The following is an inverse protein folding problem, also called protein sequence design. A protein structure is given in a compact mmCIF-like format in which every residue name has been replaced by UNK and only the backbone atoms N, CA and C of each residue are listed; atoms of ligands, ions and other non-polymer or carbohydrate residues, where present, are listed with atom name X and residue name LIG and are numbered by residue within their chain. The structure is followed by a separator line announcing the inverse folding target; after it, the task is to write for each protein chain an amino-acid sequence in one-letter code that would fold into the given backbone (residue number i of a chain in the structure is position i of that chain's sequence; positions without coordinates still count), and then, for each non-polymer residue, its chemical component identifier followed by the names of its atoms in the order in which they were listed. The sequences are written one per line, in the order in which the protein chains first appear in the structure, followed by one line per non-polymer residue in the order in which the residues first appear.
data_IF_360982302701
#
_entry.id   IF_360982302701
#
_cell.length_a   1.000
_cell.length_b   1.000
_cell.length_c   1.000
_cell.angle_alpha   90.00
_cell.angle_beta   90.00
_cell.angle_gamma   90.00
#
_symmetry.space_group_name_H-M   'P 1'
#
loop_
_entity.id
_entity.type
_entity.pdbx_description
1 polymer ?
#
# COMPACT_ATOMS: atom_id res chain seq x y z
N UNK A 1 22.92 0.52 12.64
CA UNK A 1 23.06 1.72 11.60
C UNK A 1 21.52 2.07 11.02
N UNK A 2 21.13 3.09 11.23
CA UNK A 2 20.05 3.72 11.09
C UNK A 2 19.56 3.41 9.40
N UNK A 3 18.29 3.57 9.42
CA UNK A 3 17.66 3.65 7.61
C UNK A 3 18.24 5.12 7.01
N UNK A 4 18.70 4.41 5.99
CA UNK A 4 18.67 5.71 4.85
C UNK A 4 17.92 6.63 4.42
N UNK A 5 18.03 7.72 4.48
CA UNK A 5 17.25 8.92 4.00
C UNK A 5 17.65 9.20 2.75
N UNK A 6 16.80 9.85 1.60
CA UNK A 6 17.08 10.73 1.00
C UNK A 6 15.99 11.56 0.78
N UNK A 7 16.86 12.60 -0.17
CA UNK A 7 15.73 13.92 -1.27
C UNK A 7 14.92 13.49 -1.65
N UNK A 8 13.56 14.17 -2.19
CA UNK A 8 12.57 14.15 -2.92
C UNK A 8 12.88 14.01 -4.44
N UNK A 9 13.63 15.12 -4.79
CA UNK A 9 14.51 14.82 -6.23
C UNK A 9 15.20 13.74 -6.37
N UNK A 10 15.63 12.40 -5.29
CA UNK A 10 16.47 11.08 -5.95
C UNK A 10 15.52 10.81 -7.01
N UNK A 11 16.64 9.95 -7.52
CA UNK A 11 15.47 9.00 -8.71
C UNK A 11 15.21 7.61 -8.10
N UNK A 12 14.15 7.07 -8.70
CA UNK A 12 13.89 5.87 -8.44
C UNK A 12 14.52 4.82 -8.59
N UNK A 13 15.65 4.75 -9.15
CA UNK A 13 16.90 3.58 -8.70
C UNK A 13 17.81 4.20 -8.04
N UNK A 14 17.88 4.80 -7.11
CA UNK A 14 18.05 5.06 -5.89
C UNK A 14 17.91 4.57 -4.79
N UNK A 15 16.17 4.63 -4.97
CA UNK A 15 15.54 4.45 -4.07
C UNK A 15 15.13 2.88 -4.22
N UNK A 16 14.88 2.20 -5.07
CA UNK A 16 15.08 0.76 -5.18
C UNK A 16 16.51 0.10 -4.77
N UNK A 17 17.74 0.35 -5.14
CA UNK A 17 19.14 0.10 -4.65
C UNK A 17 19.13 0.05 -3.36
N UNK A 18 18.71 1.08 -2.62
CA UNK A 18 18.71 1.58 -1.19
C UNK A 18 17.53 0.16 -0.59
N UNK A 19 16.33 -0.23 -0.97
CA UNK A 19 15.58 -1.20 -0.46
C UNK A 19 15.83 -2.33 -0.57
N UNK A 20 16.41 -2.60 -1.91
CA UNK A 20 17.11 -3.91 -1.88
C UNK A 20 17.83 -4.23 -0.99
N UNK A 21 18.85 -2.97 -0.45
CA UNK A 21 19.89 -3.16 0.34
C UNK A 21 19.13 -3.47 2.30
N UNK A 22 18.29 -2.63 2.47
CA UNK A 22 18.12 -2.42 3.92
C UNK A 22 16.55 -2.34 4.03
N UNK A 23 15.31 -3.23 2.99
CA UNK A 23 14.12 -3.13 3.23
C UNK A 23 13.26 -2.31 2.94
N UNK A 24 13.81 -1.20 3.37
CA UNK A 24 13.10 0.16 3.39
C UNK A 24 13.91 1.63 3.21
N UNK A 25 13.38 2.47 3.13
CA UNK A 25 14.21 4.18 2.74
C UNK A 25 13.33 4.89 3.48
N UNK A 26 13.50 6.06 3.95
CA UNK A 26 12.98 7.49 4.67
C UNK A 26 13.20 8.14 3.45
N UNK A 27 11.83 8.77 2.68
CA UNK A 27 11.90 9.90 1.65
C UNK A 27 11.81 11.50 2.43
N UNK A 28 12.60 12.23 2.74
CA UNK A 28 12.38 13.45 3.47
C UNK A 28 11.63 14.31 2.30
N UNK A 29 10.48 14.98 3.05
CA UNK A 29 9.98 16.48 2.51
C UNK A 29 8.45 15.29 1.42
N UNK A 30 8.68 14.47 1.16
CA UNK A 30 7.71 13.30 0.38
C UNK A 30 6.39 13.72 -0.20
N UNK A 31 5.75 14.06 0.83
CA UNK A 31 4.45 15.12 1.01
C UNK A 31 4.64 16.64 0.88
N UNK A 32 4.09 17.19 -0.05
CA UNK A 32 3.88 19.16 -0.18
C UNK A 32 2.98 19.42 1.23
N UNK A 33 2.95 20.62 1.56
CA UNK A 33 2.58 21.08 2.75
C UNK A 33 1.14 21.06 2.33
N UNK A 34 0.86 21.61 1.47
CA UNK A 34 -0.87 21.21 0.81
C UNK A 34 -1.82 20.09 0.73
N UNK A 35 -0.82 18.96 0.85
CA UNK A 35 -1.33 17.81 0.57
C UNK A 35 -1.20 17.03 2.33
N UNK A 36 -0.48 17.36 2.93
CA UNK A 36 -0.06 17.92 4.46
C UNK A 36 -1.19 17.46 5.46
N UNK A 37 -1.39 19.47 4.92
CA UNK A 37 -2.26 19.92 5.74
C UNK A 37 -3.80 20.23 5.24
N UNK A 38 -4.43 19.14 3.69
CA UNK A 38 -5.59 18.78 3.49
C UNK A 38 -5.56 17.21 4.13
N UNK A 39 -4.68 16.35 4.04
CA UNK A 39 -5.02 14.96 4.95
C UNK A 39 -5.10 15.29 6.39
N UNK A 40 -4.91 16.07 6.76
CA UNK A 40 -5.45 16.92 8.52
C UNK A 40 -6.49 16.98 8.74
N UNK A 41 -6.86 17.93 7.57
CA UNK A 41 -8.05 18.71 7.63
C UNK A 41 -9.11 17.93 7.80
N UNK A 42 -9.03 16.55 6.47
CA UNK A 42 -10.15 16.20 6.18
C UNK A 42 -10.11 14.89 6.79
N UNK A 43 -8.91 13.95 7.42
CA UNK A 43 -9.58 12.78 8.02
C UNK A 43 -9.03 13.06 9.86
N UNK A 44 -8.96 14.08 9.99
CA UNK A 44 -8.73 14.45 11.42
C UNK A 44 -9.47 14.67 12.66
N UNK A 45 -10.56 15.05 12.30
CA UNK A 45 -12.11 15.34 12.75
C UNK A 45 -12.44 13.76 12.75
N UNK A 46 -12.74 13.17 11.60
CA UNK A 46 -12.68 11.69 11.45
C UNK A 46 -12.37 10.53 12.54
N UNK A 47 -10.56 11.02 12.34
CA UNK A 47 -9.96 9.82 12.97
C UNK A 47 -10.05 10.35 14.66
N UNK A 48 -10.53 11.61 15.58
CA UNK A 48 -11.08 11.90 16.87
C UNK A 48 -12.04 11.29 16.98
N UNK A 49 -12.66 11.33 16.44
CA UNK A 49 -14.35 10.98 16.79
C UNK A 49 -14.74 9.60 17.09
N UNK A 50 -13.56 8.34 16.36
CA UNK A 50 -13.17 7.28 15.94
C UNK A 50 -12.86 6.48 18.08
N UNK A 51 -13.51 5.55 18.49
CA UNK A 51 -13.09 4.50 19.21
C UNK A 51 -11.42 4.44 19.19
N UNK A 52 -10.99 4.10 20.49
CA UNK A 52 -9.54 3.34 19.92
C UNK A 52 -9.67 2.00 19.93
N UNK A 53 -8.92 1.32 19.56
CA UNK A 53 -9.13 -0.28 19.38
C UNK A 53 -8.91 -1.07 20.67
N UNK A 54 -9.39 -2.30 20.55
CA UNK A 54 -10.03 -3.41 21.41
C UNK A 54 -8.87 -4.45 21.47
N UNK A 55 -7.81 -4.63 20.45
CA UNK A 55 -7.24 -5.74 20.70
C UNK A 55 -5.36 -4.90 21.33
N UNK A 56 -5.59 -5.93 22.63
CA UNK A 56 -4.12 -5.09 23.44
C UNK A 56 -2.97 -5.78 22.90
N UNK A 57 -2.77 -6.85 21.73
CA UNK A 57 -1.62 -7.30 21.38
C UNK A 57 -1.18 -6.80 19.99
N UNK A 58 -1.93 -6.53 19.34
CA UNK A 58 -1.71 -5.68 18.09
C UNK A 58 -2.28 -4.54 17.32
N UNK A 59 -3.54 -4.43 17.71
CA UNK A 59 -4.35 -3.00 17.15
C UNK A 59 -4.05 -1.80 18.34
N UNK A 60 -3.93 -1.72 19.32
CA UNK A 60 -3.42 -1.24 20.80
C UNK A 60 -4.86 -1.03 21.16
N UNK A 61 -4.74 -0.54 22.44
CA UNK A 61 -6.11 0.03 22.83
C UNK A 61 -6.45 1.47 23.21
N UNK A 62 -5.09 1.98 23.22
CA UNK A 62 -4.83 3.50 22.54
C UNK A 62 -4.20 4.12 21.76
N UNK A 63 -4.75 3.33 20.81
CA UNK A 63 -4.77 3.62 18.77
C UNK A 63 -6.12 3.79 17.88
N UNK A 64 -6.07 5.27 17.31
CA UNK A 64 -7.19 5.07 16.66
C UNK A 64 -6.73 4.58 15.30
N UNK A 65 -7.49 4.44 14.15
CA UNK A 65 -7.67 3.78 12.63
C UNK A 65 -8.42 4.31 12.40
N UNK A 66 -8.61 4.79 11.14
CA UNK A 66 -9.43 5.34 9.77
C UNK A 66 -9.19 4.17 8.82
N UNK A 67 -9.90 3.94 8.02
CA UNK A 67 -9.45 2.91 6.97
C UNK A 67 -10.01 3.82 5.73
N UNK A 68 -10.27 3.29 4.57
CA UNK A 68 -11.02 3.45 3.18
C UNK A 68 -10.22 5.21 2.63
N UNK A 69 -8.98 5.04 2.72
CA UNK A 69 -8.56 6.99 3.01
C UNK A 69 -9.39 7.67 1.42
N UNK A 70 -8.98 6.67 0.60
CA UNK A 70 -9.88 7.17 -0.93
C UNK A 70 -11.35 7.44 -0.59
N UNK A 71 -11.87 6.99 0.10
CA UNK A 71 -13.28 7.38 0.68
C UNK A 71 -13.52 8.81 1.11
N UNK A 72 -12.57 9.37 1.73
CA UNK A 72 -12.82 10.60 2.63
C UNK A 72 -11.75 11.71 2.19
N UNK A 73 -10.87 11.49 1.20
CA UNK A 73 -10.62 12.77 0.82
C UNK A 73 -9.46 12.13 -0.52
N UNK A 74 -9.34 13.83 -1.23
CA UNK A 74 -8.36 13.70 -2.52
C UNK A 74 -7.47 14.03 -2.25
N UNK A 75 -6.91 14.95 -1.05
CA UNK A 75 -5.60 15.03 -0.55
C UNK A 75 -4.52 14.08 -0.59
N UNK A 76 -5.02 12.64 -0.43
CA UNK A 76 -4.01 11.51 -0.25
C UNK A 76 -3.70 11.48 -1.97
N UNK A 77 -3.80 11.10 -2.64
CA UNK A 77 -4.37 11.09 -4.46
C UNK A 77 -2.29 11.06 -4.95
N UNK A 78 -2.06 12.63 -4.86
CA UNK A 78 -0.21 12.87 -5.23
C UNK A 78 0.06 11.40 -4.00
N UNK A 79 0.04 11.20 -3.04
CA UNK A 79 0.96 10.17 -2.24
C UNK A 79 0.84 8.81 -3.21
N UNK A 80 -0.12 8.51 -3.43
CA UNK A 80 -0.09 6.71 -4.46
C UNK A 80 0.30 7.41 -6.11
N UNK A 81 -0.22 7.98 -6.62
CA UNK A 81 0.56 8.60 -7.59
C UNK A 81 2.10 8.72 -7.72
N UNK A 82 2.31 9.59 -6.07
CA UNK A 82 3.84 10.12 -6.44
C UNK A 82 5.58 8.63 -7.32
N UNK A 83 6.13 8.90 -8.09
CA UNK A 83 7.25 8.33 -8.39
C UNK A 83 7.96 7.25 -7.91
N UNK A 84 8.50 7.92 -6.72
CA UNK A 84 9.18 7.32 -5.91
C UNK A 84 8.47 6.53 -4.96
N UNK A 85 7.36 6.17 -5.38
CA UNK A 85 6.39 5.17 -4.37
C UNK A 85 5.86 3.97 -5.49
N UNK A 86 4.82 4.63 -5.93
CA UNK A 86 4.65 3.78 -7.05
C UNK A 86 5.20 3.37 -8.32
N UNK A 87 6.53 3.80 -9.21
CA UNK A 87 7.38 3.40 -9.64
C UNK A 87 8.29 2.25 -9.31
N UNK A 88 8.56 2.53 -8.01
CA UNK A 88 9.59 2.00 -7.13
C UNK A 88 8.75 0.64 -6.83
N UNK A 89 7.26 0.60 -6.13
CA UNK A 89 6.53 -0.77 -6.24
C UNK A 89 6.54 -1.32 -7.47
N UNK A 90 6.01 -0.76 -8.74
CA UNK A 90 6.14 -1.12 -10.13
C UNK A 90 7.90 -2.08 -10.15
N UNK A 91 8.66 -2.06 -9.88
CA UNK A 91 10.04 -2.35 -9.88
C UNK A 91 10.16 -3.81 -9.28
N UNK A 92 9.43 -3.84 -8.52
CA UNK A 92 9.49 -5.03 -7.20
C UNK A 92 8.14 -5.62 -7.26
N UNK A 93 7.15 -5.46 -7.61
CA UNK A 93 5.67 -6.10 -8.08
C UNK A 93 5.57 -6.53 -9.27
N UNK A 94 6.04 -5.61 -10.55
CA UNK A 94 5.34 -5.80 -11.69
C UNK A 94 6.57 -7.10 -12.55
N UNK A 95 7.21 -7.40 -12.16
CA UNK A 95 8.07 -8.49 -12.72
C UNK A 95 7.69 -9.48 -13.84
N UNK A 96 7.68 -9.35 -15.19
CA UNK A 96 7.67 -10.27 -16.38
C UNK A 96 7.75 -11.78 -16.44
N UNK A 97 6.83 -12.62 -16.08
CA UNK A 97 7.19 -14.33 -15.98
C UNK A 97 6.82 -14.97 -17.27
N UNK A 98 7.10 -16.24 -17.39
CA UNK A 98 6.91 -16.71 -18.84
C UNK A 98 5.83 -18.00 -18.40
N UNK A 99 4.63 -17.98 -19.00
CA UNK A 99 3.93 -18.83 -18.67
C UNK A 99 3.60 -19.64 -20.22
N UNK A 100 2.97 -21.03 -19.97
CA UNK A 100 2.62 -21.79 -21.36
C UNK A 100 0.69 -21.56 -21.24
N UNK A 101 0.26 -20.95 -22.54
CA UNK A 101 -1.01 -21.31 -22.67
C UNK A 101 -0.76 -22.27 -24.18
N UNK A 102 -1.30 -23.05 -23.84
CA UNK A 102 -1.30 -24.61 -24.96
C UNK A 102 0.42 -24.70 -25.27
N UNK A 103 0.63 -24.62 -26.47
CA UNK A 103 2.10 -24.53 -27.22
C UNK A 103 2.88 -23.18 -27.11
N UNK A 104 2.06 -22.03 -26.80
CA UNK A 104 2.48 -20.73 -26.55
C UNK A 104 3.30 -20.44 -25.39
N UNK A 105 4.33 -20.07 -25.32
CA UNK A 105 5.27 -19.39 -24.07
C UNK A 105 5.25 -18.17 -23.86
N UNK A 106 4.04 -17.16 -23.32
CA UNK A 106 3.81 -15.86 -23.40
C UNK A 106 4.93 -15.25 -21.83
N UNK A 107 5.01 -13.78 -22.31
CA UNK A 107 5.38 -13.26 -21.18
C UNK A 107 4.24 -12.36 -20.65
N UNK A 108 4.09 -12.59 -19.12
CA UNK A 108 3.11 -11.83 -18.65
C UNK A 108 3.58 -11.10 -17.35
N UNK A 109 3.20 -9.91 -17.17
CA UNK A 109 3.87 -8.80 -15.45
C UNK A 109 2.26 -8.96 -14.66
N UNK A 110 2.12 -9.23 -13.80
CA UNK A 110 1.19 -8.83 -12.86
C UNK A 110 0.89 -6.73 -13.09
N UNK A 111 -0.33 -6.65 -12.69
CA UNK A 111 -0.56 -5.22 -11.87
C UNK A 111 -0.40 -5.07 -10.73
N UNK A 112 -0.77 -3.81 -10.28
CA UNK A 112 -0.49 -3.81 -8.58
C UNK A 112 -1.93 -3.01 -8.49
N UNK A 113 -2.43 -3.43 -7.17
CA UNK A 113 -3.18 -2.57 -6.72
C UNK A 113 -3.28 -1.79 -4.73
N UNK A 114 -3.81 -1.24 -4.87
CA UNK A 114 -3.93 -1.20 -3.06
C UNK A 114 -4.53 -2.35 -2.32
N UNK A 115 -3.70 -2.42 -1.64
CA UNK A 115 -4.01 -3.64 -0.38
C UNK A 115 -4.55 -2.79 0.84
N UNK A 116 -4.20 -1.89 1.33
CA UNK A 116 -4.32 -1.18 2.69
C UNK A 116 -4.47 -0.09 2.70
N UNK A 117 -5.20 0.81 3.07
CA UNK A 117 -4.78 2.61 3.71
C UNK A 117 -5.43 2.38 4.79
N UNK A 118 -4.75 3.12 5.69
CA UNK A 118 -4.80 3.34 7.22
C UNK A 118 -4.48 4.78 7.79
N UNK A 119 -5.39 5.49 8.49
CA UNK A 119 -4.52 6.38 9.35
C UNK A 119 -4.77 5.98 10.45
N UNK A 120 -3.46 6.51 11.09
CA UNK A 120 -3.10 5.64 12.48
C UNK A 120 -2.70 6.89 13.53
N UNK A 121 -3.89 7.17 14.80
CA UNK A 121 -2.66 7.83 15.58
C UNK A 121 -2.44 6.67 16.95
N UNK A 122 -1.40 7.28 16.82
CA UNK A 122 -0.71 6.15 18.48
C UNK A 122 -1.06 7.53 19.64
N UNK A 123 -1.55 6.90 20.59
CA UNK A 123 -2.18 8.27 21.55
C UNK A 123 -0.91 7.95 22.68
N UNK A 124 -0.48 8.60 23.65
CA UNK A 124 -0.09 8.44 25.01
C UNK A 124 -0.01 7.70 25.62
N UNK A 125 1.30 6.49 26.11
CA UNK A 125 1.47 5.55 26.52
C UNK A 125 0.79 4.09 25.91
N UNK A 126 0.45 4.38 24.90
CA UNK A 126 0.34 3.01 24.08
C UNK A 126 1.63 2.44 24.00
N UNK A 127 1.53 1.07 23.53
CA UNK A 127 3.10 0.32 23.96
C UNK A 127 3.50 -0.09 22.25
N UNK A 128 4.27 -0.73 21.95
CA UNK A 128 4.96 -0.80 21.29
C UNK A 128 4.53 -2.27 20.28
N UNK A 129 4.10 -1.84 19.16
CA UNK A 129 3.03 -3.05 17.92
C UNK A 129 4.53 -4.59 18.52
N UNK A 130 4.26 -5.51 18.35
CA UNK A 130 4.53 -6.81 17.72
C UNK A 130 5.52 -6.85 16.25
N UNK A 131 6.32 -7.10 16.80
CA UNK A 131 7.46 -7.12 15.46
C UNK A 131 6.70 -8.16 13.96
N UNK A 132 6.29 -7.57 13.13
CA UNK A 132 5.70 -8.59 11.96
C UNK A 132 5.80 -7.49 10.47
N UNK A 133 5.55 -8.33 9.52
CA UNK A 133 5.80 -8.23 7.85
C UNK A 133 3.74 -8.41 7.64
N UNK A 134 3.98 -7.38 6.86
CA UNK A 134 2.66 -7.26 6.56
C UNK A 134 1.84 -7.92 5.27
N UNK A 135 2.91 -8.79 4.51
CA UNK A 135 2.87 -9.99 4.02
C UNK A 135 2.23 -10.93 4.49
N UNK A 136 2.28 -11.19 5.42
CA UNK A 136 1.72 -12.32 6.21
C UNK A 136 0.04 -12.74 5.74
N UNK A 137 -0.52 -11.75 5.81
CA UNK A 137 -1.55 -11.92 5.67
C UNK A 137 -2.20 -12.74 4.33
N UNK A 138 -0.91 -13.21 3.53
CA UNK A 138 -1.62 -13.92 2.38
C UNK A 138 -1.05 -15.43 2.64
N UNK A 139 -0.63 -15.87 4.29
CA UNK A 139 0.30 -16.60 4.28
C UNK A 139 1.15 -17.55 3.50
N UNK A 140 1.89 -16.37 2.41
CA UNK A 140 2.98 -17.15 1.55
C UNK A 140 4.49 -17.65 2.49
N UNK A 141 4.91 -18.26 1.59
CA UNK A 141 6.37 -18.39 2.17
C UNK A 141 7.31 -17.49 1.68
N UNK A 142 8.38 -16.96 2.57
CA UNK A 142 9.61 -16.28 2.23
C UNK A 142 10.85 -17.23 2.56
N UNK A 143 11.41 -17.37 1.17
CA UNK A 143 12.49 -17.78 0.98
C UNK A 143 13.39 -16.70 0.31
N UNK A 144 14.91 -16.79 0.78
CA UNK A 144 15.84 -15.98 0.00
C UNK A 144 15.90 -16.09 -1.51
N UNK A 145 15.90 -14.57 -1.39
CA UNK A 145 16.03 -14.20 -3.29
C UNK A 145 14.21 -14.65 -3.81
N UNK A 146 13.02 -15.03 -2.75
CA UNK A 146 11.88 -14.79 -3.03
C UNK A 146 11.15 -13.59 -3.81
N UNK A 147 9.76 -13.38 -4.45
CA UNK A 147 9.42 -12.48 -4.76
C UNK A 147 8.79 -11.62 -3.77
N UNK A 148 8.50 -10.61 -3.86
CA UNK A 148 7.63 -9.75 -2.72
C UNK A 148 6.14 -9.35 -3.67
N UNK A 149 5.30 -9.27 -2.88
CA UNK A 149 3.84 -9.35 -2.72
C UNK A 149 3.61 -7.78 -2.71
N UNK A 150 4.12 -6.84 -1.37
CA UNK A 150 3.43 -5.98 -1.06
C UNK A 150 5.01 -4.92 -1.18
N UNK A 151 4.57 -3.67 -1.50
CA UNK A 151 5.20 -2.10 -1.07
C UNK A 151 4.62 -0.99 -0.44
N UNK A 152 4.64 -1.09 1.10
CA UNK A 152 4.04 -0.22 1.67
C UNK A 152 5.08 0.93 1.89
N UNK A 153 3.70 2.15 1.70
CA UNK A 153 4.40 3.50 2.31
C UNK A 153 3.84 4.19 3.72
N UNK A 154 4.54 4.26 4.97
CA UNK A 154 4.30 5.02 6.16
C UNK A 154 4.76 6.81 5.99
N UNK A 155 3.74 7.31 5.68
CA UNK A 155 3.49 9.18 5.72
C UNK A 155 3.53 9.53 6.85
N UNK A 156 4.38 10.29 7.97
CA UNK A 156 5.00 10.96 8.43
C UNK A 156 3.35 12.40 8.86
N UNK A 157 2.39 12.07 9.55
CA UNK A 157 1.63 13.18 9.46
C UNK A 157 1.62 14.05 10.50
N UNK A 158 2.08 13.02 11.58
CA UNK A 158 2.82 14.66 12.49
C UNK A 158 4.45 13.83 12.75
N UNK A 159 5.49 14.55 12.72
CA UNK A 159 5.98 14.17 13.22
C UNK A 159 6.93 13.11 14.29
N UNK A 160 7.98 11.67 13.32
CA UNK A 160 8.08 10.83 14.19
C UNK A 160 9.38 11.07 14.87
N UNK A 161 9.68 10.90 15.87
CA UNK A 161 10.55 10.45 16.62
C UNK A 161 10.77 8.97 17.32
N UNK A 162 11.61 9.07 18.08
CA UNK A 162 12.15 7.43 18.83
C UNK A 162 11.54 7.56 20.27
N UNK A 163 10.70 8.49 20.66
CA UNK A 163 10.06 8.60 21.49
C UNK A 163 8.84 8.84 21.64
N UNK A 164 8.56 9.37 20.77
CA UNK A 164 6.94 9.33 20.27
C UNK A 164 5.94 7.56 19.36
N UNK A 165 6.97 7.06 19.38
CA UNK A 165 6.63 5.70 18.89
C UNK A 165 6.96 5.95 17.29
N UNK A 166 7.62 6.12 16.73
CA UNK A 166 8.17 6.13 15.00
C UNK A 166 8.47 4.85 14.90
N UNK A 167 7.71 4.87 13.51
CA UNK A 167 8.07 3.40 13.48
C UNK A 167 9.12 2.53 13.25
N UNK A 168 9.23 1.15 13.77
CA UNK A 168 10.05 0.21 14.01
C UNK A 168 10.32 -0.41 12.57
N UNK A 169 11.66 -0.80 12.35
CA UNK A 169 11.91 -1.16 11.17
C UNK A 169 13.03 -2.26 11.33
N UNK A 170 13.27 -3.57 10.81
CA UNK A 170 14.69 -4.13 11.34
C UNK A 170 15.22 -4.00 9.82
N UNK A 171 16.37 -3.49 10.08
CA UNK A 171 16.70 -3.29 8.00
C UNK A 171 17.50 -4.74 7.48
N UNK A 172 17.10 -5.21 6.27
CA UNK A 172 17.72 -6.12 5.70
C UNK A 172 16.95 -7.37 5.93
N UNK A 173 16.00 -7.66 6.84
CA UNK A 173 14.90 -8.50 7.04
C UNK A 173 13.89 -9.01 6.16
N UNK A 174 13.63 -8.38 5.39
CA UNK A 174 12.63 -8.75 3.91
C UNK A 174 13.61 -9.81 3.13
N UNK A 175 14.39 -10.28 3.40
CA UNK A 175 15.33 -11.44 2.97
C UNK A 175 15.45 -12.54 3.83
N UNK A 176 15.20 -12.36 5.12
CA UNK A 176 15.13 -13.59 6.03
C UNK A 176 14.18 -14.30 5.56
N UNK A 177 14.21 -16.09 5.89
CA UNK A 177 13.51 -17.06 5.50
C UNK A 177 12.05 -16.47 6.85
N UNK A 178 11.07 -17.97 6.85
CA UNK A 178 10.38 -17.99 7.87
C UNK A 178 10.78 -18.43 9.03
N UNK A 179 12.17 -18.82 9.38
CA UNK A 179 12.44 -19.92 10.97
C UNK A 179 13.18 -18.86 11.74
N UNK A 180 13.90 -17.48 11.15
CA UNK A 180 14.54 -17.08 11.67
C UNK A 180 13.31 -15.29 12.45
N UNK A 181 12.93 -15.75 13.77
CA UNK A 181 12.52 -14.80 14.34
C UNK A 181 13.24 -13.18 14.85
N UNK A 182 12.25 -12.15 14.56
CA UNK A 182 12.90 -10.61 14.77
C UNK A 182 13.53 -10.63 16.28
N UNK A 183 14.18 -9.64 16.47
CA UNK A 183 14.84 -8.84 17.71
C UNK A 183 14.46 -7.43 17.79
N UNK A 184 14.09 -7.28 19.25
CA UNK A 184 13.75 -6.11 19.10
C UNK A 184 15.15 -5.33 19.19
N UNK A 185 16.18 -5.31 19.34
CA UNK A 185 17.25 -4.85 19.69
C UNK A 185 17.84 -4.85 18.11
N UNK A 186 17.35 -5.50 17.40
CA UNK A 186 17.48 -5.20 16.07
C UNK A 186 16.99 -4.31 14.98
N UNK A 187 15.71 -3.86 16.21
CA UNK A 187 14.90 -2.66 15.22
C UNK A 187 15.51 -1.66 15.41
N UNK A 188 15.18 -0.30 14.52
CA UNK A 188 15.38 0.98 14.87
C UNK A 188 14.39 1.93 14.30
N UNK A 189 14.06 2.51 15.03
CA UNK A 189 13.00 3.59 15.30
C UNK A 189 13.43 4.64 14.09
N UNK A 190 12.36 4.65 12.89
CA UNK A 190 12.28 5.91 12.10
C UNK A 190 12.16 7.59 12.59
N UNK A 191 13.20 8.25 12.47
CA UNK A 191 12.99 9.46 12.67
C UNK A 191 12.80 10.41 11.88
N UNK A 192 11.29 11.24 11.51
CA UNK A 192 11.65 11.77 10.17
C UNK A 192 10.26 13.02 10.73
N UNK A 193 10.58 14.13 10.09
CA UNK A 193 9.78 15.32 10.20
C UNK A 193 8.23 14.89 9.71
N UNK A 194 7.09 15.66 9.43
CA UNK A 194 5.52 15.26 9.30
C UNK A 194 5.82 15.93 7.46
N UNK A 195 5.12 15.62 6.53
CA UNK A 195 5.60 15.04 4.86
C UNK A 195 6.46 14.36 4.48
N UNK A 196 7.73 13.71 5.96
CA UNK A 196 8.26 12.60 5.11
C UNK A 196 7.40 11.37 5.03
N UNK A 197 8.44 10.88 3.75
CA UNK A 197 7.66 8.96 4.25
C UNK A 197 8.66 7.72 4.21
N UNK A 198 8.22 6.79 4.95
CA UNK A 198 9.28 5.40 4.65
C UNK A 198 8.73 4.67 3.75
N UNK A 199 9.41 4.01 2.62
CA UNK A 199 8.99 3.31 1.64
C UNK A 199 9.49 1.57 1.93
N UNK A 200 8.87 0.85 2.13
CA UNK A 200 9.15 -0.95 2.71
C UNK A 200 8.58 -1.94 2.16
N UNK A 201 9.14 -2.49 1.85
CA UNK A 201 8.74 -4.22 1.37
C UNK A 201 7.97 -4.80 2.67
N UNK A 202 7.22 -4.98 2.07
CA UNK A 202 5.88 -5.85 3.13
C UNK A 202 6.58 -7.24 4.01
N UNK A 203 7.76 -7.79 3.39
CA UNK A 203 8.31 -9.38 3.82
C UNK A 203 9.85 -8.10 5.06
N UNK A 204 9.57 -6.95 5.32
CA UNK A 204 10.19 -6.49 6.02
C UNK A 204 9.65 -6.29 7.35
N UNK A 205 10.22 -6.87 8.16
CA UNK A 205 10.23 -6.64 9.98
C UNK A 205 9.65 -5.76 10.37
N UNK A 206 8.73 -5.18 10.80
CA UNK A 206 8.25 -3.84 11.63
C UNK A 206 7.56 -3.54 12.22
N UNK A 207 6.87 -2.49 12.78
CA UNK A 207 5.92 -2.15 14.14
C UNK A 207 5.66 -0.80 14.57
N UNK A 208 4.50 -0.34 14.89
CA UNK A 208 4.51 0.84 15.92
C UNK A 208 5.92 0.67 17.07
N UNK A 209 6.41 2.22 17.18
CA UNK A 209 7.03 2.03 18.60
C UNK A 209 6.13 2.36 19.66
N UNK A 210 6.84 2.13 20.41
CA UNK A 210 5.90 3.46 22.30
C UNK A 210 5.65 3.96 22.06
N UNK A 211 4.50 5.06 22.61
CA UNK A 211 4.30 6.11 22.47
C UNK A 211 4.93 6.75 23.79
N UNK A 212 5.77 6.95 24.45
CA UNK A 212 6.04 7.33 25.67
C UNK A 212 6.29 9.14 25.95
N UNK A 213 5.33 10.20 24.68
CA UNK A 213 4.93 11.77 24.68
C UNK A 213 3.59 11.66 25.20
N UNK A 214 3.26 12.90 25.36
CA UNK A 214 1.98 13.58 25.46
C UNK A 214 1.39 14.03 24.78
N UNK A 215 1.87 13.88 23.24
CA UNK A 215 1.25 14.21 22.23
C UNK A 215 1.02 12.62 21.25
N UNK A 216 -0.25 12.48 20.41
CA UNK A 216 -0.67 11.49 19.45
C UNK A 216 0.61 11.49 18.45
N UNK A 217 1.35 10.72 17.96
CA UNK A 217 1.64 10.37 16.71
C UNK A 217 0.70 9.77 16.00
N UNK A 218 0.78 10.73 14.60
CA UNK A 218 -0.55 10.61 13.39
C UNK A 218 0.89 9.94 12.50
N UNK A 219 0.23 8.55 11.97
CA UNK A 219 1.13 8.40 10.47
C UNK A 219 -0.23 7.97 9.47
N UNK A 220 -0.42 7.67 8.55
CA UNK A 220 -0.89 7.15 6.94
C UNK A 220 -0.23 6.77 5.90
N UNK A 221 -0.44 5.49 6.55
CA UNK A 221 -0.04 3.98 5.64
C UNK A 221 -1.09 3.84 4.24
N UNK A 222 -0.37 3.58 3.01
CA UNK A 222 -0.87 2.92 2.14
C UNK A 222 0.04 1.60 1.48
N UNK A 223 -0.56 0.75 0.88
CA UNK A 223 -0.17 -0.60 0.69
C UNK A 223 -0.25 -0.49 -0.99
N UNK A 224 0.64 -1.28 -1.72
CA UNK A 224 0.31 -1.59 -3.30
C UNK A 224 1.10 -3.25 -3.08
N UNK A 225 -0.03 -3.61 -3.29
CA UNK A 225 -0.04 -4.86 -3.50
C UNK A 225 0.08 -5.91 -4.74
N UNK A 226 0.77 -6.87 -4.85
CA UNK A 226 0.11 -7.40 -6.47
C UNK A 226 -1.82 -7.78 -6.68
N UNK A 227 -1.80 -7.52 -8.38
CA UNK A 227 -3.29 -7.25 -8.49
C UNK A 227 -3.53 -8.44 -8.55
N UNK A 228 -3.38 -9.79 -8.50
CA UNK A 228 -3.21 -11.27 -8.38
C UNK A 228 -3.94 -11.62 -6.82
N UNK A 229 -3.72 -10.43 -6.15
CA UNK A 229 -3.25 -10.41 -4.75
C UNK A 229 -4.85 -10.28 -3.77
N UNK A 230 -5.70 -10.90 -2.97
CA UNK A 230 -6.72 -10.22 -2.04
C UNK A 230 -6.35 -9.23 -1.56
N UNK A 231 -6.87 -8.07 -1.71
CA UNK A 231 -7.16 -6.92 -1.02
C UNK A 231 -7.26 -7.04 0.90
N UNK A 232 -6.40 -6.46 1.60
CA UNK A 232 -6.47 -6.74 2.71
C UNK A 232 -7.83 -5.63 3.61
N UNK A 233 -7.88 -4.63 2.95
CA UNK A 233 -9.06 -3.95 2.82
C UNK A 233 -9.73 -4.16 1.26
N UNK A 234 -10.82 -4.75 1.00
CA UNK A 234 -11.43 -4.60 0.11
C UNK A 234 -12.48 -3.10 -0.44
N UNK A 235 -11.38 -3.06 -1.34
CA UNK A 235 -11.73 -1.17 -1.39
C UNK A 235 -13.04 -0.45 -2.04
N UNK A 236 -12.84 -1.96 -3.16
CA UNK A 236 -14.71 -2.00 -3.86
C UNK A 236 -15.40 -2.23 -2.98
N UNK A 237 -15.73 -2.56 -2.02
CA UNK A 237 -16.73 -2.63 -1.06
C UNK A 237 -16.53 -1.68 0.19
N UNK A 238 -15.26 -1.30 0.60
CA UNK A 238 -15.33 0.03 1.32
C UNK A 238 -15.86 1.32 0.94
N UNK A 239 -15.64 1.43 -0.65
CA UNK A 239 -16.32 3.18 -1.16
C UNK A 239 -17.47 2.76 -1.75
N UNK A 240 -18.22 3.27 -1.79
CA UNK A 240 -19.60 3.06 -2.39
C UNK A 240 -19.38 3.46 -4.35
N UNK A 241 -19.77 2.59 -5.11
CA UNK A 241 -19.55 2.50 -6.36
C UNK A 241 -19.75 4.09 -7.00
N UNK A 242 -20.53 4.76 -6.67
CA UNK A 242 -21.40 5.73 -7.04
C UNK A 242 -20.24 6.60 -6.84
N UNK A 243 -19.12 7.05 -5.80
CA UNK A 243 -18.32 7.85 -5.23
C UNK A 243 -17.17 6.96 -5.82
N UNK A 244 -16.85 5.80 -6.13
CA UNK A 244 -15.97 5.08 -7.05
C UNK A 244 -16.04 5.97 -8.25
N UNK A 245 -16.97 5.68 -9.26
CA UNK A 245 -17.58 6.32 -10.27
C UNK A 245 -16.82 7.76 -10.38
N UNK A 246 -17.00 8.91 -9.42
CA UNK A 246 -16.05 10.19 -9.15
C UNK A 246 -14.31 10.27 -9.69
N UNK A 247 -14.10 9.17 -8.72
CA UNK A 247 -12.50 9.27 -8.72
C UNK A 247 -12.02 8.93 -10.43
N UNK A 248 -10.72 9.66 -10.49
CA UNK A 248 -10.14 9.77 -11.35
C UNK A 248 -9.84 8.00 -11.38
N UNK A 249 -9.73 7.88 -12.71
CA UNK A 249 -9.47 6.29 -13.78
C UNK A 249 -8.08 5.49 -13.31
N UNK A 250 -7.56 6.41 -12.67
CA UNK A 250 -5.66 5.67 -12.69
C UNK A 250 -6.42 4.98 -10.96
N UNK A 251 -6.99 5.99 -10.11
CA UNK A 251 -7.46 5.70 -8.62
C UNK A 251 -8.63 4.42 -8.63
N UNK A 252 -9.63 4.38 -9.75
CA UNK A 252 -10.59 3.75 -9.88
C UNK A 252 -9.45 2.25 -10.23
N UNK A 253 -8.85 2.22 -10.90
CA UNK A 253 -8.51 1.10 -11.34
C UNK A 253 -6.84 0.64 -9.89
N UNK A 254 -6.41 1.81 -9.64
CA UNK A 254 -5.77 0.71 -8.51
C UNK A 254 -6.37 0.76 -7.38
N UNK A 255 -7.48 1.58 -6.86
CA UNK A 255 -8.28 0.44 -5.43
C UNK A 255 -9.24 -0.93 -5.63
N UNK A 256 -8.51 -1.41 -7.25
CA UNK A 256 -8.97 -2.52 -7.75
C UNK A 256 -10.41 -2.84 -8.70
N UNK A 257 -10.38 -1.65 -9.46
CA UNK A 257 -11.65 -1.85 -10.69
C UNK A 257 -10.75 -1.51 -11.76
N UNK A 258 -9.75 -2.96 -12.07
CA UNK A 258 -8.53 -3.49 -13.05
C UNK A 258 -8.73 -4.65 -12.58
N UNK A 259 -8.86 -5.56 -13.97
CA UNK A 259 -7.80 -6.56 -14.25
C UNK A 259 -7.05 -7.04 -13.86
N UNK A 260 -6.00 -8.19 -13.77
CA UNK A 260 -4.58 -8.56 -13.39
C UNK A 260 -4.40 -9.67 -14.71
N UNK A 261 -3.39 -9.34 -15.72
CA UNK A 261 -3.33 -10.55 -16.74
C UNK A 261 -2.98 -11.91 -15.50
N UNK A 262 -3.10 -13.55 -16.27
CA UNK A 262 -3.99 -13.47 -17.52
C UNK A 262 -5.05 -12.94 -17.40
N UNK A 263 -5.97 -13.24 -16.22
CA UNK A 263 -7.26 -13.86 -16.42
C UNK A 263 -7.53 -13.23 -14.66
N UNK A 264 -7.83 -12.33 -14.11
CA UNK A 264 -7.38 -12.74 -12.29
C UNK A 264 -8.31 -11.34 -12.38
N UNK A 265 -9.08 -11.21 -11.20
CA UNK A 265 -9.88 -10.29 -10.99
C UNK A 265 -11.00 -9.51 -11.83
N UNK A 266 -11.60 -10.52 -12.76
CA UNK A 266 -12.33 -9.87 -14.02
C UNK A 266 -13.90 -10.19 -13.54
N UNK A 267 -14.93 -9.37 -13.99
CA UNK A 267 -16.44 -9.46 -13.75
C UNK A 267 -17.20 -9.84 -14.75
N UNK A 268 -18.52 -10.73 -14.47
CA UNK A 268 -19.64 -11.43 -15.35
C UNK A 268 -19.96 -10.22 -15.45
N UNK A 269 -20.58 -10.31 -16.89
CA UNK A 269 -21.45 -9.18 -17.85
C UNK A 269 -22.11 -10.37 -18.78
N UNK A 270 -23.49 -10.57 -18.98
CA UNK A 270 -24.17 -11.44 -20.27
C UNK A 270 -23.15 -12.37 -21.16
N UNK A 271 -22.63 -13.32 -20.11
CA UNK A 271 -22.03 -14.35 -20.46
C UNK A 271 -20.11 -14.07 -20.65
N UNK A 272 -19.75 -12.91 -20.69
CA UNK A 272 -18.70 -12.35 -20.98
C UNK A 272 -17.65 -11.96 -19.92
N UNK A 273 -16.21 -12.44 -19.43
CA UNK A 273 -15.22 -11.66 -18.66
C UNK A 273 -15.10 -10.79 -19.18
N UNK A 274 -15.32 -9.66 -18.31
CA UNK A 274 -14.94 -8.25 -18.56
C UNK A 274 -13.85 -7.65 -17.63
N UNK A 275 -13.02 -6.93 -17.69
CA UNK A 275 -12.72 -5.95 -16.70
C UNK A 275 -13.44 -5.02 -15.83
N UNK A 276 -13.36 -5.22 -14.98
CA UNK A 276 -14.32 -4.67 -13.82
C UNK A 276 -14.36 -3.40 -13.74
N UNK A 277 -13.26 -2.55 -14.63
CA UNK A 277 -13.64 -1.21 -14.46
C UNK A 277 -14.88 -0.50 -15.27
N UNK A 278 -15.68 -1.94 -15.85
CA UNK A 278 -16.46 -1.29 -16.64
C UNK A 278 -18.05 -1.24 -15.79
N UNK A 279 -17.57 -1.30 -15.17
CA UNK A 279 -18.78 -1.14 -13.90
C UNK A 279 -18.97 0.11 -13.76
N UNK A 280 -18.25 0.91 -13.79
CA UNK A 280 -17.49 2.85 -13.35
C UNK A 280 -18.41 3.27 -14.91
N UNK A 281 -18.16 2.87 -15.86
CA UNK A 281 -18.53 3.40 -16.59
C UNK A 281 -20.50 4.04 -17.03
N UNK A 282 -20.59 4.94 -17.56
CA UNK A 282 -21.61 5.60 -17.70
C UNK A 282 -22.32 5.40 -19.08
N UNK A 283 -23.18 3.60 -19.34
CA UNK A 283 -23.40 3.43 -20.24
C UNK A 283 -22.47 2.19 -21.27
N UNK A 284 -22.64 1.04 -20.64
CA UNK A 284 -22.40 -0.29 -21.28
C UNK A 284 -22.47 0.41 -23.47
N UNK A 285 -21.84 -0.01 -24.00
CA UNK A 285 -21.84 0.91 -25.29
C UNK A 285 -23.49 -0.45 -25.88
N UNK A 286 -24.27 0.16 -26.15
CA UNK A 286 -25.53 -0.25 -26.61
C UNK A 286 -25.24 -0.99 -28.18
N UNK A 287 -24.02 -1.19 -28.53
CA UNK A 287 -23.83 -2.19 -29.87
C UNK A 287 -23.74 -3.42 -29.32
N UNK A 288 -24.59 -4.69 -30.10
CA UNK A 288 -25.06 -5.59 -30.42
C UNK A 288 -23.34 -6.49 -31.45
N UNK A 289 -22.77 -6.94 -30.87
CA UNK A 289 -21.67 -7.65 -31.83
C UNK A 289 -22.45 -8.21 -32.36
N UNK A 290 -22.61 -7.56 -33.57
CA UNK A 290 -23.59 -8.43 -34.89
C UNK A 290 -22.06 -9.49 -35.75
N UNK A 291 -22.01 -11.13 -35.29
CA UNK A 291 -21.55 -12.00 -35.81
C UNK A 291 -21.63 -11.91 -37.12
N UNK A 292 -21.30 -11.17 -38.18
CA UNK A 292 -21.79 -11.33 -39.61
C UNK A 292 -21.26 -10.22 -40.20
N UNK A 293 -19.85 -10.18 -40.59
CA UNK A 293 -19.82 -10.76 -42.60
C UNK A 293 -19.04 -11.54 -42.98
N UNK A 294 -18.85 -12.21 -43.54
CA UNK A 294 -18.36 -13.01 -44.09
C UNK A 294 -17.61 -12.44 -44.97
N UNK A 295 -16.44 -12.61 -45.61
CA UNK A 295 -15.66 -11.48 -46.53
C UNK A 295 -16.12 -12.94 -47.81
N UNK A 296 -16.78 -12.25 -48.49
CA UNK A 296 -17.25 -13.04 -49.85
C UNK A 296 -15.78 -12.97 -51.02
N UNK A 297 -15.39 -13.93 -51.33
CA UNK A 297 -13.93 -13.29 -52.59
C UNK A 297 -12.30 -13.44 -52.63
#
# INVERSE_FOLDING_TARGET
MGLTTLEPTSSVEEVVSVIERDGGVIIRDFCDAATLAGIKADLGPILESLPFGIDPEFSGTKTRRLGGIFKHTRHADPIIRNPLYRETAERFLCIPELIWVGDDRLEVAPTIQVGVTQLISIHPGEGAQPLHRDDSVWQWRHVEGGRQARVQIMVAVSDFTADNGGTLVIPGSHRWDDERAPGRDEAVSTVMPAGSALIFIGGTYHGGGNNHTDDPRIGLTMSLDLGYLRQEENQYLTIPVEQARELPTDIQKIIGYQGCPPTMGWVETDGVMRDPHVLLEEEAPSSQVVLGSKSAS
#
